data_IF_299344193911
#
_entry.id   IF_299344193911
#
_cell.length_a   1.000
_cell.length_b   1.000
_cell.length_c   1.000
_cell.angle_alpha   90.00
_cell.angle_beta   90.00
_cell.angle_gamma   90.00
#
_symmetry.space_group_name_H-M   'P 1'
#
loop_
_entity.id
_entity.type
_entity.pdbx_description
1 polymer ?
#
# COMPACT_ATOMS: atom_id res chain seq x y z
N UNK A 1 -11.47 13.86 15.38
CA UNK A 1 -11.31 15.12 14.19
C UNK A 1 -11.93 14.93 12.54
N UNK A 2 -11.93 13.19 12.07
CA UNK A 2 -12.45 12.95 10.74
C UNK A 2 -13.23 13.08 11.23
N UNK A 3 -14.30 12.69 12.43
CA UNK A 3 -15.87 12.49 12.36
C UNK A 3 -16.10 14.01 12.24
N UNK A 4 -15.54 14.88 12.95
CA UNK A 4 -16.18 15.77 12.98
C UNK A 4 -16.23 16.83 11.46
N UNK A 5 -15.23 16.73 10.39
CA UNK A 5 -15.35 17.04 9.30
C UNK A 5 -16.13 16.26 8.00
N UNK A 6 -16.73 15.05 8.69
CA UNK A 6 -17.32 14.23 7.69
C UNK A 6 -18.80 14.16 7.88
N UNK A 7 -19.14 14.95 9.65
CA UNK A 7 -20.50 15.54 9.95
C UNK A 7 -21.07 16.75 9.07
N UNK A 8 -19.70 17.64 8.59
CA UNK A 8 -20.45 18.55 7.76
C UNK A 8 -20.79 18.26 6.13
N UNK A 9 -20.97 16.84 5.77
CA UNK A 9 -21.78 16.58 4.81
C UNK A 9 -21.77 17.47 3.29
N UNK A 10 -20.42 18.17 3.11
CA UNK A 10 -20.15 18.53 2.13
C UNK A 10 -20.29 17.52 0.86
N UNK A 11 -20.50 18.55 -0.38
CA UNK A 11 -20.21 18.06 -1.81
C UNK A 11 -19.03 17.08 -2.13
N UNK A 12 -19.40 15.64 -2.93
CA UNK A 12 -17.91 15.42 -3.07
C UNK A 12 -17.59 14.93 -4.60
N UNK A 13 -18.66 15.27 -5.24
CA UNK A 13 -18.36 15.52 -7.23
C UNK A 13 -17.56 15.98 -7.24
N UNK A 14 -16.75 15.97 -8.49
CA UNK A 14 -16.23 17.01 -9.10
C UNK A 14 -15.54 18.07 -8.12
N UNK A 15 -15.19 17.86 -6.83
CA UNK A 15 -14.22 18.43 -6.27
C UNK A 15 -12.71 18.76 -5.30
N UNK A 16 -12.22 19.40 -5.02
CA UNK A 16 -10.62 18.75 -4.28
C UNK A 16 -11.47 18.03 -3.56
N UNK A 17 -10.68 16.78 -3.13
CA UNK A 17 -10.61 15.58 -2.19
C UNK A 17 -9.96 15.16 -1.15
N UNK A 18 -9.97 14.63 -0.04
CA UNK A 18 -8.85 14.26 0.88
C UNK A 18 -9.85 12.81 1.23
N UNK A 19 -8.74 11.67 0.95
CA UNK A 19 -8.90 10.42 1.21
C UNK A 19 -8.25 9.63 2.49
N UNK A 20 -9.38 9.37 3.57
CA UNK A 20 -8.98 8.48 4.71
C UNK A 20 -9.00 7.67 4.81
N UNK A 21 -7.77 6.96 4.65
CA UNK A 21 -7.79 5.32 4.98
C UNK A 21 -7.33 4.77 6.33
N UNK A 22 -8.27 3.90 6.67
CA UNK A 22 -7.99 3.57 8.18
C UNK A 22 -7.22 2.00 7.75
N UNK A 23 -5.91 1.43 8.57
CA UNK A 23 -5.99 0.38 8.54
C UNK A 23 -5.51 -0.24 10.14
N UNK A 24 -5.74 -1.26 10.01
CA UNK A 24 -5.00 -1.74 11.53
C UNK A 24 -4.90 -3.58 11.96
N UNK A 25 -4.11 -3.78 13.02
CA UNK A 25 -3.48 -5.27 13.00
C UNK A 25 -3.83 -4.76 14.73
N UNK A 26 -4.67 -6.21 14.40
CA UNK A 26 -5.30 -7.22 15.75
C UNK A 26 -4.12 -7.75 16.27
N UNK A 27 -3.27 -7.61 17.01
CA UNK A 27 -2.24 -8.51 18.00
C UNK A 27 -2.28 -9.21 18.74
N UNK A 28 -2.38 -10.74 18.42
CA UNK A 28 -3.02 -11.66 19.41
C UNK A 28 -1.45 -12.14 20.02
N UNK A 29 -0.62 -11.69 21.14
CA UNK A 29 0.57 -12.24 21.42
C UNK A 29 0.79 -13.61 21.42
N UNK A 30 1.80 -14.22 20.86
CA UNK A 30 2.11 -15.97 20.89
C UNK A 30 3.71 -15.96 21.22
N UNK A 31 3.91 -17.48 21.92
CA UNK A 31 5.08 -17.45 22.39
C UNK A 31 6.45 -17.28 22.03
N UNK A 32 6.07 -17.36 20.69
CA UNK A 32 7.86 -16.79 19.45
C UNK A 32 7.60 -15.63 19.69
N UNK A 33 6.94 -14.47 20.43
CA UNK A 33 6.59 -12.80 19.98
C UNK A 33 8.28 -13.16 21.42
N UNK A 34 8.51 -14.27 21.99
CA UNK A 34 8.72 -13.66 23.10
C UNK A 34 10.53 -14.44 22.93
N UNK A 35 11.93 -14.08 23.45
CA UNK A 35 12.09 -12.69 24.17
C UNK A 35 11.80 -11.47 23.58
N UNK A 36 12.15 -11.84 22.20
CA UNK A 36 12.12 -10.68 20.72
C UNK A 36 10.99 -11.13 19.82
N UNK A 37 10.46 -10.01 19.52
CA UNK A 37 9.00 -10.25 18.42
C UNK A 37 9.82 -10.30 16.99
N UNK A 38 9.42 -11.06 16.27
CA UNK A 38 10.01 -10.88 14.43
C UNK A 38 8.86 -10.02 14.54
N UNK A 39 9.54 -9.42 13.09
CA UNK A 39 8.73 -8.42 12.47
C UNK A 39 7.20 -8.78 11.94
N UNK A 40 6.27 -8.16 12.13
CA UNK A 40 5.01 -8.03 11.04
C UNK A 40 4.98 -6.94 10.39
N UNK A 41 4.68 -6.78 8.94
CA UNK A 41 4.59 -6.08 8.19
C UNK A 41 3.15 -6.00 7.65
N UNK A 42 2.41 -4.33 7.51
CA UNK A 42 1.36 -4.53 6.93
C UNK A 42 1.42 -3.22 6.14
N UNK A 43 0.55 -2.72 4.79
CA UNK A 43 0.66 -1.80 4.25
C UNK A 43 -0.02 -2.07 3.21
N UNK A 44 -0.32 -0.70 2.35
CA UNK A 44 -1.13 -0.69 0.90
C UNK A 44 -0.38 -0.16 -0.19
N UNK A 45 -1.02 -0.29 -1.29
CA UNK A 45 -0.32 0.67 -2.45
C UNK A 45 -1.09 1.43 -3.30
N UNK A 46 -1.14 2.31 -3.97
CA UNK A 46 -2.18 2.98 -4.26
C UNK A 46 -1.60 2.54 -5.52
N UNK A 47 -2.06 2.01 -7.20
CA UNK A 47 -1.95 1.70 -8.18
C UNK A 47 -2.66 2.28 -9.48
N UNK A 48 -2.13 3.16 -10.82
CA UNK A 48 -2.81 3.50 -11.45
C UNK A 48 -3.89 2.60 -11.98
N UNK A 49 -5.22 3.11 -12.01
CA UNK A 49 -6.20 2.18 -13.09
C UNK A 49 -6.84 2.92 -13.75
N UNK A 50 -6.82 2.57 -14.81
CA UNK A 50 -7.20 3.27 -16.17
C UNK A 50 -6.23 4.78 -16.26
N UNK A 51 -5.30 4.74 -15.56
CA UNK A 51 -4.31 6.12 -15.87
C UNK A 51 -4.02 6.05 -17.43
N UNK A 52 -3.16 4.91 -17.87
CA UNK A 52 -2.13 4.94 -18.55
C UNK A 52 -2.68 4.15 -19.68
N UNK A 53 -2.55 4.31 -21.05
CA UNK A 53 -3.25 3.70 -22.59
C UNK A 53 -2.45 2.56 -22.48
N UNK A 54 -1.66 2.55 -21.59
CA UNK A 54 -0.28 0.90 -22.10
C UNK A 54 0.24 0.98 -20.83
N UNK A 55 1.31 -0.36 -20.70
CA UNK A 55 2.18 -0.29 -19.60
C UNK A 55 3.02 0.68 -19.47
N UNK A 56 3.13 1.27 -18.70
CA UNK A 56 3.95 2.59 -17.95
C UNK A 56 5.95 2.46 -18.10
N UNK A 57 5.87 1.06 -17.57
CA UNK A 57 7.12 0.09 -17.83
C UNK A 57 7.51 -0.41 -18.97
N UNK A 58 7.25 -0.36 -20.09
CA UNK A 58 7.11 -0.71 -21.60
C UNK A 58 8.41 -0.92 -22.42
N UNK A 59 9.16 0.46 -21.70
CA UNK A 59 10.25 0.86 -22.59
C UNK A 59 11.40 0.50 -21.35
N UNK A 60 10.99 0.26 -20.10
CA UNK A 60 11.78 -0.33 -18.88
C UNK A 60 13.21 -1.24 -19.57
N UNK A 61 14.60 -1.02 -19.80
CA UNK A 61 15.66 -2.28 -20.05
C UNK A 61 15.41 -3.30 -18.88
N UNK A 62 15.40 -4.74 -19.16
CA UNK A 62 15.34 -5.58 -18.34
C UNK A 62 16.38 -5.88 -17.23
N UNK A 63 16.00 -6.50 -16.15
CA UNK A 63 17.56 -6.37 -14.92
C UNK A 63 18.57 -7.50 -15.82
N UNK A 64 20.02 -7.19 -15.55
CA UNK A 64 20.92 -7.94 -15.26
C UNK A 64 20.55 -9.11 -15.21
N UNK A 65 21.02 -10.39 -15.95
CA UNK A 65 20.77 -11.38 -15.57
C UNK A 65 21.59 -12.15 -14.99
N UNK A 66 21.55 -12.31 -13.66
CA UNK A 66 22.28 -13.03 -12.79
C UNK A 66 22.58 -14.58 -13.40
N UNK A 67 24.22 -14.70 -13.63
CA UNK A 67 24.87 -16.18 -13.55
C UNK A 67 24.45 -16.99 -12.91
N UNK A 68 24.09 -17.91 -13.11
CA UNK A 68 23.32 -19.03 -12.39
C UNK A 68 24.59 -19.74 -12.53
N UNK A 69 25.46 -19.81 -11.41
CA UNK A 69 26.19 -20.79 -10.48
C UNK A 69 25.63 -21.98 -10.39
N UNK A 70 25.86 -22.66 -11.68
CA UNK A 70 25.38 -24.56 -11.74
C UNK A 70 26.66 -24.64 -12.30
N UNK A 71 27.85 -25.51 -12.27
CA UNK A 71 28.55 -26.91 -12.49
C UNK A 71 27.87 -27.82 -12.45
#
# INVERSE_FOLDING_TARGET
MVCRYSAANRELENTELVLWYTFGHNHIPRPEDWPVMPTSCIGFSLKPDGFFDANPAMDMPPSAAKKTCCD
#
